data_IF_014113641850
#
_entry.id   IF_014113641850
#
_cell.length_a   1.000
_cell.length_b   1.000
_cell.length_c   1.000
_cell.angle_alpha   90.00
_cell.angle_beta   90.00
_cell.angle_gamma   90.00
#
_symmetry.space_group_name_H-M   'P 1'
#
loop_
_entity.id
_entity.type
_entity.pdbx_description
1 polymer ?
#
# COMPACT_ATOMS: atom_id res chain seq x y z
N UNK A 1 3.15 7.24 18.47
CA UNK A 1 4.45 7.50 18.01
C UNK A 1 5.29 6.16 17.77
N UNK A 2 5.78 6.19 16.35
CA UNK A 2 6.73 5.39 15.66
C UNK A 2 8.07 5.08 16.51
N UNK A 3 9.01 3.78 16.71
CA UNK A 3 10.55 3.77 17.19
C UNK A 3 10.87 4.71 16.26
N UNK A 4 11.84 5.00 17.21
CA UNK A 4 13.64 5.36 16.66
C UNK A 4 14.64 4.48 16.36
N UNK A 5 13.94 3.11 16.26
CA UNK A 5 14.92 2.12 15.79
C UNK A 5 14.40 0.69 15.52
N UNK A 6 14.01 0.59 14.20
CA UNK A 6 13.36 -0.90 13.89
C UNK A 6 14.70 -1.72 13.03
N UNK A 7 14.03 -3.14 12.93
CA UNK A 7 15.34 -4.24 12.90
C UNK A 7 14.41 -5.04 11.64
N UNK A 8 14.66 -4.93 10.32
CA UNK A 8 13.75 -6.09 9.39
C UNK A 8 14.73 -6.48 8.44
N UNK A 9 14.42 -7.72 8.00
CA UNK A 9 15.07 -8.42 6.49
C UNK A 9 14.00 -7.87 5.56
N UNK A 10 14.82 -7.00 4.69
CA UNK A 10 14.11 -6.61 3.70
C UNK A 10 15.01 -6.39 2.45
N UNK A 11 14.36 -6.53 1.25
CA UNK A 11 14.56 -6.60 -0.10
C UNK A 11 14.79 -4.99 -0.48
N UNK A 12 15.66 -4.28 -1.32
CA UNK A 12 16.00 -3.26 -1.83
C UNK A 12 15.24 -3.05 -3.09
N UNK A 13 13.93 -2.14 -2.93
CA UNK A 13 13.40 -1.71 -4.49
C UNK A 13 13.83 -0.92 -5.41
N UNK A 14 14.60 -0.52 -5.02
CA UNK A 14 15.69 0.81 -5.79
C UNK A 14 16.47 1.79 -4.90
N UNK A 15 17.08 3.02 -5.19
CA UNK A 15 18.06 3.61 -4.62
C UNK A 15 17.96 4.68 -6.14
N UNK A 16 17.25 5.82 -5.44
CA UNK A 16 17.07 7.15 -6.76
C UNK A 16 18.17 7.79 -6.66
N UNK A 17 19.11 7.55 -7.13
CA UNK A 17 20.55 8.31 -7.62
C UNK A 17 20.50 9.62 -6.86
N UNK A 18 19.52 10.93 -7.58
CA UNK A 18 19.49 11.89 -8.00
C UNK A 18 19.27 12.57 -6.06
N UNK A 19 18.59 11.65 -5.85
CA UNK A 19 17.59 12.26 -3.85
C UNK A 19 18.70 11.55 -3.23
N UNK A 20 18.92 10.37 -3.24
CA UNK A 20 19.59 9.15 -2.44
C UNK A 20 18.64 8.76 -1.40
N UNK A 21 17.52 8.55 -2.14
CA UNK A 21 16.19 7.95 -1.58
C UNK A 21 16.16 6.45 -1.56
N UNK A 22 15.85 5.39 -0.62
CA UNK A 22 16.05 4.19 -0.25
C UNK A 22 14.59 3.91 -0.26
N UNK A 23 14.15 2.71 -0.96
CA UNK A 23 13.21 2.19 -0.93
C UNK A 23 13.47 0.34 -0.52
N UNK A 24 12.25 0.13 -0.08
CA UNK A 24 12.11 -1.41 0.08
C UNK A 24 10.63 -1.72 -0.42
N UNK A 25 10.93 -2.99 -0.82
CA UNK A 25 9.52 -4.07 -1.06
C UNK A 25 8.74 -4.19 -0.21
N UNK A 26 9.09 -3.87 1.29
CA UNK A 26 7.71 -4.32 2.23
C UNK A 26 8.03 -3.11 2.90
N UNK A 27 8.24 -2.30 2.47
CA UNK A 27 7.52 -0.81 2.88
C UNK A 27 7.31 0.49 2.09
N UNK A 28 5.94 0.74 2.21
CA UNK A 28 5.59 2.16 1.50
C UNK A 28 6.39 3.32 1.86
N UNK A 29 7.15 3.67 2.94
CA UNK A 29 7.98 4.37 3.73
C UNK A 29 9.39 5.01 2.60
N UNK A 30 9.51 6.09 2.25
CA UNK A 30 10.63 6.47 1.53
C UNK A 30 11.33 7.00 2.38
N UNK A 31 12.40 6.01 2.96
CA UNK A 31 14.08 6.68 3.53
C UNK A 31 15.39 7.03 3.06
N UNK A 32 15.86 7.64 3.20
CA UNK A 32 17.15 8.53 3.33
C UNK A 32 18.39 7.85 3.66
N UNK A 33 19.44 8.30 3.22
CA UNK A 33 20.86 7.87 3.84
C UNK A 33 21.24 9.04 4.91
N UNK A 34 21.98 8.58 6.49
CA UNK A 34 22.30 9.67 7.37
C UNK A 34 23.54 10.73 6.95
N UNK A 35 23.22 11.63 7.73
CA UNK A 35 24.37 12.53 7.58
C UNK A 35 25.44 12.46 7.80
N UNK A 36 26.18 11.57 7.90
CA UNK A 36 27.30 10.95 8.90
C UNK A 36 28.13 10.07 8.02
N UNK A 37 29.57 10.53 8.29
CA UNK A 37 30.39 9.13 7.42
C UNK A 37 30.22 8.04 7.42
N UNK A 38 29.19 7.38 8.12
CA UNK A 38 28.43 5.86 7.93
C UNK A 38 27.88 5.78 6.58
N UNK A 39 27.30 6.85 5.73
CA UNK A 39 26.85 6.74 4.75
C UNK A 39 27.02 6.11 3.70
N UNK A 40 28.63 6.06 3.87
CA UNK A 40 29.25 5.39 2.39
C UNK A 40 29.45 3.79 2.37
N UNK A 41 29.38 3.85 3.65
CA UNK A 41 29.37 2.39 3.85
C UNK A 41 28.08 2.01 3.94
N UNK A 42 27.32 2.53 4.21
CA UNK A 42 25.35 1.97 4.19
C UNK A 42 25.28 1.73 2.29
N UNK A 43 25.47 3.19 1.79
CA UNK A 43 25.42 3.02 0.74
C UNK A 43 25.77 2.13 -0.46
N UNK A 44 27.08 1.72 -0.17
CA UNK A 44 27.55 0.45 -0.90
C UNK A 44 26.96 -0.85 -0.70
N UNK A 45 26.30 -0.94 0.45
CA UNK A 45 26.32 -2.28 0.44
C UNK A 45 24.52 -2.42 0.08
N UNK A 46 23.73 -1.12 0.26
CA UNK A 46 22.34 -1.31 -0.58
C UNK A 46 22.69 -1.84 -2.24
N UNK A 47 23.53 -0.75 -2.60
CA UNK A 47 24.00 -0.81 -4.10
C UNK A 47 24.33 -2.40 -4.82
N UNK A 48 24.83 -2.80 -3.88
CA UNK A 48 25.80 -4.48 -3.58
C UNK A 48 24.31 -5.57 -3.53
N UNK A 49 23.41 -5.23 -2.77
CA UNK A 49 22.08 -5.82 -2.54
C UNK A 49 21.25 -5.36 -3.32
N UNK A 50 20.81 -4.56 -3.74
CA UNK A 50 20.37 -4.19 -5.32
C UNK A 50 20.22 -4.75 -6.25
N UNK A 51 22.04 -4.96 -6.84
CA UNK A 51 22.75 -5.50 -7.94
C UNK A 51 22.13 -7.17 -7.33
N UNK A 52 22.42 -7.22 -6.67
CA UNK A 52 22.37 -8.99 -6.60
C UNK A 52 20.71 -9.72 -6.23
N UNK A 53 20.22 -8.82 -5.95
CA UNK A 53 18.86 -9.10 -5.58
C UNK A 53 18.55 -9.87 -4.26
N UNK A 54 19.81 -9.47 -3.75
CA UNK A 54 19.44 -10.06 -2.29
C UNK A 54 18.80 -9.59 -0.81
N UNK A 55 18.01 -10.08 -0.02
CA UNK A 55 17.93 -9.60 1.45
C UNK A 55 18.73 -9.23 2.54
N UNK A 56 18.40 -7.74 2.86
CA UNK A 56 19.25 -7.17 4.11
C UNK A 56 18.64 -7.44 5.16
N UNK A 57 19.43 -7.01 6.27
CA UNK A 57 18.99 -6.80 7.93
C UNK A 57 19.01 -5.33 7.65
N UNK A 58 18.06 -4.84 7.40
CA UNK A 58 18.14 -2.98 7.64
C UNK A 58 17.85 -2.39 9.36
N UNK A 59 18.50 -1.76 9.90
CA UNK A 59 18.08 -0.94 11.00
C UNK A 59 17.41 0.66 10.34
N UNK A 60 15.95 0.54 10.77
CA UNK A 60 15.73 1.49 9.98
C UNK A 60 14.98 2.52 11.30
N UNK A 61 15.46 4.14 11.22
CA UNK A 61 14.55 5.07 12.10
C UNK A 61 13.12 5.34 11.36
N UNK A 62 12.05 4.92 11.48
CA UNK A 62 10.85 5.48 10.74
C UNK A 62 10.31 6.54 11.10
N UNK A 63 10.36 7.20 12.25
CA UNK A 63 10.53 8.41 12.71
C UNK A 63 10.73 9.22 11.93
N UNK A 64 11.88 9.42 11.33
CA UNK A 64 13.08 9.87 10.60
C UNK A 64 12.78 9.75 9.46
N UNK A 65 13.16 8.66 8.75
CA UNK A 65 12.95 8.25 7.53
C UNK A 65 14.07 7.72 7.28
N UNK A 66 15.10 7.27 8.14
CA UNK A 66 16.62 7.08 7.95
C UNK A 66 16.83 5.46 8.06
N UNK A 67 17.39 5.42 6.94
CA UNK A 67 18.66 3.94 6.99
C UNK A 67 19.71 4.26 7.97
N UNK A 68 19.40 3.37 9.09
CA UNK A 68 20.44 3.99 10.81
C UNK A 68 21.73 3.04 9.99
N UNK A 69 21.85 1.66 9.40
CA UNK A 69 22.87 0.33 9.23
C UNK A 69 22.34 -0.63 7.91
N UNK A 70 23.06 -1.22 7.51
CA UNK A 70 22.59 -2.04 6.96
C UNK A 70 23.85 -3.63 6.92
N UNK A 71 23.51 -4.71 7.30
CA UNK A 71 24.13 -5.95 7.21
C UNK A 71 23.95 -7.27 6.05
N UNK A 72 24.10 -7.72 5.82
CA UNK A 72 24.21 -9.07 5.02
C UNK A 72 22.87 -9.42 5.92
N UNK A 73 21.68 -10.13 5.30
CA UNK A 73 20.97 -11.14 6.59
C UNK A 73 21.91 -12.13 6.60
N UNK A 74 21.54 -12.50 8.01
CA UNK A 74 22.36 -14.37 7.96
C UNK A 74 21.59 -15.53 7.57
N UNK A 75 22.23 -16.46 6.77
CA UNK A 75 21.74 -17.61 5.71
C UNK A 75 20.51 -17.64 6.09
N UNK A 76 20.25 -18.27 7.95
CA UNK A 76 19.02 -18.71 8.39
C UNK A 76 18.01 -18.11 8.16
N UNK A 77 17.96 -16.44 8.36
CA UNK A 77 17.04 -15.14 8.12
C UNK A 77 16.53 -15.29 6.76
N UNK A 78 17.68 -15.01 6.12
CA UNK A 78 17.16 -14.89 4.69
C UNK A 78 16.56 -15.93 4.08
N UNK A 79 17.28 -17.41 4.37
CA UNK A 79 16.08 -18.86 3.74
C UNK A 79 14.89 -18.99 4.26
N UNK A 80 15.01 -18.19 5.71
CA UNK A 80 13.21 -18.23 6.20
C UNK A 80 12.56 -17.03 5.49
N UNK A 81 13.20 -15.62 5.16
CA UNK A 81 12.40 -14.55 4.15
C UNK A 81 12.04 -15.25 3.11
N UNK A 82 12.48 -15.81 2.19
CA UNK A 82 12.41 -16.52 1.01
C UNK A 82 11.73 -17.34 0.67
N UNK A 83 11.60 -18.22 1.98
CA UNK A 83 10.60 -19.37 2.14
C UNK A 83 9.21 -18.93 2.46
N UNK A 84 9.06 -17.34 3.17
CA UNK A 84 8.25 -16.91 3.50
C UNK A 84 7.35 -16.12 2.43
N UNK A 85 8.46 -15.91 0.86
CA UNK A 85 7.80 -15.06 0.24
C UNK A 85 7.16 -15.48 -1.29
N UNK A 86 6.24 -15.84 -1.28
CA UNK A 86 5.19 -16.60 -2.64
C UNK A 86 4.93 -15.32 -3.06
N UNK A 87 4.81 -15.84 -4.67
CA UNK A 87 5.22 -14.73 -5.41
C UNK A 87 3.61 -14.97 -6.30
N UNK A 88 2.68 -13.96 -6.09
CA UNK A 88 1.11 -14.18 -7.07
C UNK A 88 1.57 -14.50 -8.45
N UNK A 89 0.77 -15.89 -8.32
CA UNK A 89 0.54 -15.85 -9.71
C UNK A 89 -0.25 -15.23 -10.67
N UNK A 90 0.12 -14.94 -12.32
CA UNK A 90 -0.32 -14.14 -13.06
C UNK A 90 -0.70 -12.70 -12.56
N UNK A 91 0.41 -11.85 -12.04
CA UNK A 91 -0.41 -10.38 -11.77
C UNK A 91 -0.82 -9.73 -12.74
N UNK A 92 -1.68 -8.85 -12.40
CA UNK A 92 -2.47 -8.01 -13.37
C UNK A 92 -1.59 -7.05 -14.61
N UNK A 93 -1.83 -6.44 -15.28
CA UNK A 93 -0.58 -5.01 -15.91
C UNK A 93 -1.00 -3.68 -14.89
N UNK A 94 0.68 -3.19 -14.98
CA UNK A 94 0.62 -1.84 -14.63
C UNK A 94 0.25 -0.89 -16.05
N UNK A 95 -0.35 0.28 -14.92
CA UNK A 95 -0.99 1.23 -16.30
C UNK A 95 -0.12 2.57 -15.63
N UNK A 96 0.75 3.29 -16.62
CA UNK A 96 0.87 4.81 -16.41
C UNK A 96 -0.15 5.48 -16.60
N UNK A 97 -0.13 6.54 -15.85
CA UNK A 97 -1.31 7.34 -15.36
C UNK A 97 -1.24 9.14 -15.41
N UNK A 98 -1.20 9.68 -15.87
CA UNK A 98 -1.88 11.32 -15.43
C UNK A 98 -2.92 11.77 -14.77
N UNK A 99 -2.60 11.83 -13.43
CA UNK A 99 -4.11 12.08 -13.00
C UNK A 99 -5.12 13.10 -13.25
N UNK A 100 -4.11 14.23 -13.17
CA UNK A 100 -4.71 15.76 -13.89
C UNK A 100 -5.81 15.48 -15.71
N UNK A 101 -5.17 14.19 -16.10
CA UNK A 101 -6.10 13.96 -17.63
C UNK A 101 -7.57 13.29 -16.73
N UNK A 102 -7.60 12.39 -16.00
CA UNK A 102 -8.54 11.69 -15.96
C UNK A 102 -9.95 12.47 -15.75
N UNK A 103 -10.89 11.67 -16.87
CA UNK A 103 -12.43 11.86 -16.85
C UNK A 103 -12.73 11.10 -15.77
N UNK A 104 -13.37 11.56 -14.25
CA UNK A 104 -14.11 10.76 -13.27
C UNK A 104 -15.04 10.60 -13.52
N UNK A 105 -16.07 10.79 -14.85
CA UNK A 105 -16.96 9.97 -14.75
C UNK A 105 -16.80 8.82 -15.66
N UNK A 106 -15.96 8.40 -16.47
CA UNK A 106 -15.49 7.01 -17.43
C UNK A 106 -14.68 6.28 -16.25
N UNK A 107 -13.17 7.00 -16.09
CA UNK A 107 -12.55 6.14 -15.51
C UNK A 107 -12.76 5.04 -14.62
N UNK A 108 -13.48 5.24 -13.79
CA UNK A 108 -14.64 4.49 -12.87
C UNK A 108 -15.34 3.87 -13.49
N UNK A 109 -15.37 3.77 -14.85
CA UNK A 109 -16.53 2.30 -14.63
C UNK A 109 -15.71 1.72 -15.38
N UNK A 110 -15.85 0.30 -14.43
CA UNK A 110 -15.38 -0.82 -14.62
C UNK A 110 -15.27 -1.51 -16.16
N UNK A 111 -16.51 -1.64 -17.36
CA UNK A 111 -16.88 -2.63 -18.27
C UNK A 111 -16.29 -1.25 -19.47
N UNK A 112 -15.99 0.05 -18.63
CA UNK A 112 -15.84 1.37 -20.00
C UNK A 112 -14.24 1.68 -19.75
N UNK A 113 -14.04 1.75 -19.05
CA UNK A 113 -12.14 2.07 -18.78
C UNK A 113 -11.24 0.99 -18.27
N UNK A 114 -11.59 0.32 -17.28
CA UNK A 114 -10.49 -0.37 -16.28
C UNK A 114 -10.65 -1.79 -16.94
N UNK A 115 -11.43 -2.60 -17.59
CA UNK A 115 -11.48 -3.78 -18.08
C UNK A 115 -10.60 -4.43 -17.76
N UNK A 116 -9.99 -4.91 -16.78
CA UNK A 116 -8.69 -5.43 -15.99
C UNK A 116 -9.46 -7.21 -15.91
N UNK A 117 -8.67 -8.33 -16.85
CA UNK A 117 -8.96 -9.65 -16.54
C UNK A 117 -9.06 -10.19 -14.74
N UNK A 118 -8.10 -9.19 -14.27
CA UNK A 118 -8.48 -9.82 -12.89
C UNK A 118 -10.07 -9.69 -12.31
N UNK A 119 -10.99 -8.86 -12.99
CA UNK A 119 -12.34 -8.64 -12.03
C UNK A 119 -13.10 -9.86 -13.26
N UNK A 120 -11.92 -11.24 -13.72
CA UNK A 120 -13.22 -12.08 -13.77
C UNK A 120 -12.97 -13.26 -12.84
N UNK A 121 -12.11 -13.34 -12.45
CA UNK A 121 -11.35 -14.26 -11.26
C UNK A 121 -12.61 -14.27 -9.96
N UNK A 122 -13.40 -13.33 -9.82
CA UNK A 122 -14.57 -13.22 -8.66
C UNK A 122 -15.92 -12.56 -9.53
N UNK A 123 -16.63 -13.22 -9.51
CA UNK A 123 -17.75 -12.00 -10.17
C UNK A 123 -19.13 -11.66 -8.61
N UNK A 124 -19.31 -12.09 -7.32
CA UNK A 124 -19.76 -11.66 -6.77
C UNK A 124 -19.73 -10.21 -6.34
N UNK A 125 -20.39 -9.51 -6.82
CA UNK A 125 -19.88 -7.53 -6.97
C UNK A 125 -20.93 -7.27 -5.43
N UNK A 126 -20.25 -5.80 -4.79
CA UNK A 126 -21.35 -5.04 -4.12
C UNK A 126 -22.59 -4.68 -5.14
N UNK A 127 -23.94 -4.50 -4.40
CA UNK A 127 -25.07 -4.24 -4.80
C UNK A 127 -25.09 -3.04 -4.84
N UNK A 128 -24.69 -2.28 -4.21
CA UNK A 128 -25.47 -0.55 -3.79
C UNK A 128 -24.11 0.23 -2.90
N UNK A 129 -24.45 1.55 -3.09
CA UNK A 129 -23.20 2.82 -3.18
C UNK A 129 -23.59 2.40 -1.03
N UNK A 130 -24.71 1.78 -0.79
CA UNK A 130 -25.20 2.06 0.24
C UNK A 130 -24.58 0.65 1.46
N UNK A 131 -24.65 -0.20 0.58
CA UNK A 131 -23.63 -1.51 0.62
C UNK A 131 -22.27 -1.74 0.86
N UNK A 132 -21.85 -1.05 -0.25
CA UNK A 132 -20.30 -0.28 -0.10
C UNK A 132 -20.09 0.67 1.04
N UNK A 133 -20.97 1.20 1.31
CA UNK A 133 -20.76 2.12 2.82
C UNK A 133 -20.69 1.81 4.18
N UNK A 134 -21.48 0.57 4.08
CA UNK A 134 -21.57 0.15 5.46
C UNK A 134 -20.50 -1.04 5.96
N UNK A 135 -19.74 -1.92 4.07
CA UNK A 135 -18.32 -2.11 4.39
C UNK A 135 -17.29 -1.24 5.02
N UNK A 136 -17.50 -0.23 4.06
CA UNK A 136 -16.20 0.96 4.73
C UNK A 136 -16.29 1.30 5.92
N UNK A 137 -18.02 1.69 6.64
CA UNK A 137 -17.75 1.54 7.87
C UNK A 137 -17.43 0.70 8.85
N UNK A 138 -17.78 -0.53 8.44
CA UNK A 138 -17.33 -1.64 9.30
C UNK A 138 -15.69 -1.85 9.41
N UNK A 139 -14.99 -1.67 8.29
CA UNK A 139 -13.90 -1.37 8.14
C UNK A 139 -13.18 -0.82 8.71
N UNK A 140 -13.54 0.98 8.95
CA UNK A 140 -13.44 2.08 9.53
C UNK A 140 -13.33 1.42 11.20
N UNK A 141 -14.66 1.21 11.67
CA UNK A 141 -14.66 0.66 12.84
C UNK A 141 -13.50 -0.47 13.83
N UNK A 142 -13.18 -1.25 13.03
CA UNK A 142 -11.81 -2.20 13.51
C UNK A 142 -10.43 -0.86 13.86
N UNK A 143 -10.80 -0.02 13.55
CA UNK A 143 -9.21 1.14 13.59
C UNK A 143 -8.97 0.97 14.69
N UNK A 144 -7.62 0.45 15.35
CA UNK A 144 -6.63 1.04 16.83
C UNK A 144 -7.10 2.00 17.90
N UNK A 145 -7.39 3.37 16.81
CA UNK A 145 -7.85 4.51 17.59
C UNK A 145 -8.91 4.77 18.40
N UNK A 146 -9.82 3.65 18.13
CA UNK A 146 -11.03 3.91 18.68
C UNK A 146 -11.44 2.98 19.70
N UNK A 147 -10.63 2.33 20.55
CA UNK A 147 -9.92 1.21 21.43
C UNK A 147 -10.84 -0.20 20.97
N UNK A 148 -10.02 -1.14 22.57
CA UNK A 148 -10.98 -2.44 22.23
C UNK A 148 -11.89 -2.46 22.87
N UNK A 149 -13.49 -3.54 22.49
CA UNK A 149 -13.16 -4.18 21.80
C UNK A 149 -13.44 -4.15 20.48
N UNK A 150 -12.42 -4.25 19.33
CA UNK A 150 -13.00 -4.15 17.96
C UNK A 150 -13.44 -5.80 17.47
N UNK A 151 -14.22 -5.96 16.37
CA UNK A 151 -15.17 -7.31 16.48
C UNK A 151 -13.93 -8.03 15.83
N UNK A 152 -12.84 -7.74 14.80
CA UNK A 152 -11.49 -8.11 14.16
C UNK A 152 -10.34 -7.62 14.84
N UNK A 153 -9.71 -8.50 15.37
CA UNK A 153 -8.55 -9.13 16.04
C UNK A 153 -7.45 -9.76 14.77
N UNK A 154 -6.06 -8.81 14.47
CA UNK A 154 -5.28 -7.52 15.29
C UNK A 154 -6.67 -6.08 14.20
N UNK A 155 -6.96 -5.42 15.58
CA UNK A 155 -7.43 -4.23 15.21
C UNK A 155 -6.17 -3.08 13.81
N UNK A 156 -7.20 -2.64 13.12
CA UNK A 156 -6.38 -1.89 11.83
C UNK A 156 -6.06 -0.53 12.05
N UNK A 157 -4.34 -0.40 11.93
CA UNK A 157 -3.74 0.86 12.77
C UNK A 157 -4.17 1.77 11.58
N UNK A 158 -4.95 2.64 11.82
CA UNK A 158 -5.31 3.05 10.44
C UNK A 158 -4.58 4.47 10.37
N UNK A 159 -4.74 5.01 11.87
CA UNK A 159 -4.04 6.09 12.20
C UNK A 159 -2.50 6.36 12.22
N UNK A 160 -1.77 5.15 11.23
CA UNK A 160 -0.48 5.02 11.18
C UNK A 160 -0.42 5.04 9.67
N UNK A 161 -0.07 6.33 9.46
CA UNK A 161 -0.10 6.18 7.75
C UNK A 161 1.35 6.12 7.45
N UNK A 162 2.65 6.01 7.85
CA UNK A 162 3.46 6.32 7.67
C UNK A 162 4.38 4.90 6.63
N UNK A 163 3.72 4.21 7.27
CA UNK A 163 3.86 2.62 6.61
C UNK A 163 2.80 1.90 7.14
N UNK A 164 2.84 0.16 6.59
CA UNK A 164 1.58 -0.82 6.59
C UNK A 164 -0.20 -0.49 5.51
N UNK A 165 0.08 0.01 4.67
CA UNK A 165 -0.83 0.15 4.17
C UNK A 165 -1.22 -1.86 3.20
N UNK A 166 -0.41 -2.43 2.94
CA UNK A 166 -0.43 -3.61 2.73
C UNK A 166 -1.19 -4.72 3.76
N UNK A 167 -0.58 -4.59 5.01
CA UNK A 167 -1.01 -5.01 6.45
C UNK A 167 -2.68 -4.46 6.34
N UNK A 168 -3.21 -3.19 6.13
CA UNK A 168 -4.25 -2.44 6.66
C UNK A 168 -5.32 -3.06 5.21
N UNK A 169 -4.73 -3.08 4.17
CA UNK A 169 -5.11 -3.89 3.09
C UNK A 169 -5.54 -4.86 3.04
N UNK A 170 -4.60 -5.85 3.29
CA UNK A 170 -4.82 -7.10 3.20
C UNK A 170 -5.97 -7.46 4.33
N UNK A 171 -5.91 -7.12 5.67
CA UNK A 171 -6.99 -7.12 6.37
C UNK A 171 -7.99 -6.48 6.17
N UNK A 172 -8.52 -5.29 5.66
CA UNK A 172 -9.63 -5.19 5.10
C UNK A 172 -10.45 -6.12 4.03
N UNK A 173 -9.54 -6.72 3.13
CA UNK A 173 -10.06 -7.93 2.16
C UNK A 173 -10.55 -8.74 2.39
N UNK A 174 -10.23 -8.98 3.93
CA UNK A 174 -10.48 -10.82 4.96
C UNK A 174 -11.94 -10.48 5.25
N UNK A 175 -12.09 -9.01 5.46
CA UNK A 175 -13.60 -8.34 6.36
C UNK A 175 -14.33 -8.31 4.92
N UNK A 176 -13.92 -8.07 3.63
CA UNK A 176 -14.67 -7.89 2.82
C UNK A 176 -15.33 -9.43 2.29
N UNK A 177 -14.47 -9.95 2.38
CA UNK A 177 -14.58 -11.74 1.90
C UNK A 177 -14.89 -12.68 2.44
N UNK A 178 -14.50 -12.11 3.98
CA UNK A 178 -14.79 -13.68 5.11
C UNK A 178 -16.49 -13.17 5.54
N UNK A 179 -16.50 -12.22 5.86
CA UNK A 179 -17.36 -11.25 6.39
C UNK A 179 -19.11 -10.93 5.73
N UNK A 180 -18.65 -10.37 4.48
CA UNK A 180 -19.72 -9.68 3.15
C UNK A 180 -19.48 -10.75 2.51
N UNK A 181 -18.63 -11.81 1.90
CA UNK A 181 -18.55 -12.97 0.85
C UNK A 181 -18.66 -11.74 -0.23
N UNK A 182 -18.32 -10.60 -0.66
CA UNK A 182 -17.79 -9.89 -2.25
C UNK A 182 -16.33 -10.54 -2.47
N UNK A 183 -16.31 -9.82 -3.49
CA UNK A 183 -15.32 -9.62 -4.42
C UNK A 183 -14.20 -8.94 -3.97
N UNK A 184 -12.77 -8.83 -3.68
CA UNK A 184 -12.10 -7.58 -3.09
C UNK A 184 -10.65 -7.83 -4.49
N UNK A 185 -10.75 -6.67 -5.26
CA UNK A 185 -9.24 -6.75 -5.80
C UNK A 185 -8.39 -5.87 -4.77
N UNK A 186 -7.76 -5.75 -5.54
CA UNK A 186 -6.45 -4.41 -4.76
C UNK A 186 -5.95 -3.39 -6.13
N UNK A 187 -5.99 -2.35 -5.65
CA UNK A 187 -4.91 -1.00 -6.49
C UNK A 187 -3.81 -0.60 -5.27
N UNK A 188 -3.05 -0.57 -6.57
CA UNK A 188 -1.56 -0.30 -6.09
C UNK A 188 -1.43 0.69 -6.88
N UNK A 189 -1.16 2.07 -6.47
CA UNK A 189 -0.32 3.31 -6.83
C UNK A 189 1.30 3.50 -6.67
N UNK A 190 1.47 3.86 -7.34
CA UNK A 190 3.03 4.23 -7.91
C UNK A 190 3.68 5.28 -7.85
N UNK A 191 4.58 5.55 -7.99
CA UNK A 191 5.51 6.65 -7.81
C UNK A 191 6.81 5.95 -8.61
N UNK A 192 7.09 5.57 -9.44
CA UNK A 192 8.25 4.38 -9.67
C UNK A 192 8.68 4.96 -10.96
N UNK A 193 8.55 6.73 -11.26
CA UNK A 193 9.63 7.54 -12.59
C UNK A 193 10.28 8.93 -11.47
N UNK A 194 11.51 8.35 -12.04
CA UNK A 194 12.14 9.96 -11.34
C UNK A 194 12.61 10.15 -10.03
N UNK A 195 12.24 11.31 -9.90
CA UNK A 195 11.79 11.57 -8.33
C UNK A 195 11.13 11.60 -7.41
N UNK A 196 9.61 11.20 -8.46
CA UNK A 196 7.87 10.94 -8.19
C UNK A 196 7.65 10.48 -6.48
N UNK A 197 6.84 11.07 -6.08
CA UNK A 197 6.60 10.18 -4.97
C UNK A 197 4.90 10.37 -4.72
N UNK A 198 4.35 9.45 -3.74
CA UNK A 198 3.16 10.11 -3.10
C UNK A 198 2.88 10.94 -2.19
N UNK A 199 2.20 12.02 -2.48
CA UNK A 199 2.28 12.60 -1.01
C UNK A 199 1.22 13.17 -0.70
N UNK A 200 0.94 12.82 0.53
CA UNK A 200 -0.54 13.04 1.29
C UNK A 200 -0.46 13.57 2.44
N UNK A 201 -1.66 14.50 2.70
CA UNK A 201 -1.80 15.05 3.74
C UNK A 201 -2.26 14.37 4.61
N UNK A 202 -2.11 14.12 5.90
CA UNK A 202 -2.76 13.06 7.19
C UNK A 202 -4.03 13.61 8.10
N UNK A 203 -4.96 14.47 7.43
CA UNK A 203 -5.32 15.56 8.06
C UNK A 203 -6.49 14.39 8.86
N UNK A 204 -6.87 13.35 8.41
CA UNK A 204 -7.94 12.18 9.88
C UNK A 204 -7.17 12.32 11.25
N UNK A 205 -5.35 12.02 11.02
CA UNK A 205 -4.80 11.63 11.77
C UNK A 205 -3.64 13.16 12.03
N UNK A 206 -3.78 14.10 12.22
CA UNK A 206 -3.07 15.59 12.99
C UNK A 206 -2.30 16.30 11.79
N UNK A 207 -2.92 15.88 10.63
CA UNK A 207 -2.32 16.80 9.27
C UNK A 207 -0.94 17.04 9.02
N UNK A 208 0.03 16.09 9.60
CA UNK A 208 1.64 15.84 9.09
C UNK A 208 1.04 15.12 6.99
N UNK A 209 2.23 15.94 6.98
CA UNK A 209 2.28 15.25 5.34
C UNK A 209 3.20 13.81 5.24
N UNK A 210 2.89 13.08 4.57
CA UNK A 210 3.66 11.92 4.12
C UNK A 210 3.95 11.45 3.04
N UNK A 211 5.04 10.45 2.73
CA UNK A 211 5.80 10.63 1.60
C UNK A 211 5.47 8.95 1.02
N UNK A 212 4.72 8.50 0.23
CA UNK A 212 5.34 7.20 -0.38
C UNK A 212 5.43 6.67 -1.62
N UNK A 213 6.10 5.63 -1.75
CA UNK A 213 6.60 4.85 -3.17
C UNK A 213 5.56 4.70 -3.66
N UNK A 214 5.22 3.92 -3.19
CA UNK A 214 3.96 2.92 -3.14
C UNK A 214 2.71 3.00 -2.33
N UNK A 215 1.27 2.70 -2.37
CA UNK A 215 0.19 2.87 -1.72
C UNK A 215 -0.95 1.64 -1.97
N UNK A 216 -1.09 0.95 -0.89
CA UNK A 216 -2.12 -0.30 -1.28
C UNK A 216 -3.83 0.06 -0.63
N UNK A 217 -5.32 -0.17 -1.43
CA UNK A 217 -5.96 -0.20 -0.80
C UNK A 217 -6.90 -1.39 -1.68
N UNK A 218 -7.90 -1.94 -0.99
CA UNK A 218 -8.81 -2.70 -1.33
C UNK A 218 -9.84 -2.01 -2.62
N UNK A 219 -9.64 -2.69 -3.69
CA UNK A 219 -11.04 -2.11 -4.64
C UNK A 219 -12.02 -3.30 -4.61
N UNK A 220 -13.58 -2.50 -4.54
CA UNK A 220 -14.64 -2.75 -4.72
C UNK A 220 -15.39 -2.74 -5.77
N UNK A 221 -15.52 -3.60 -6.69
CA UNK A 221 -16.69 -3.11 -7.62
C UNK A 221 -18.01 -3.37 -7.11
N UNK A 222 -18.79 -1.91 -7.39
CA UNK A 222 -20.40 -1.73 -6.84
C UNK A 222 -21.30 -1.24 -7.95
N UNK A 223 -22.22 -2.03 -8.18
CA UNK A 223 -23.00 -2.08 -8.54
C UNK A 223 -24.44 -0.69 -8.66
N UNK A 224 -24.10 0.35 -9.45
CA UNK A 224 -24.86 1.59 -9.67
C UNK A 224 -26.43 1.11 -10.68
N UNK A 225 -27.68 1.43 -9.70
CA UNK A 225 -29.01 1.40 -10.75
C UNK A 225 -29.50 2.65 -10.73
N UNK A 226 -29.63 3.30 -11.76
CA UNK A 226 -30.49 4.66 -11.82
C UNK A 226 -31.59 4.52 -12.87
N UNK A 227 -32.95 4.39 -12.72
CA UNK A 227 -33.79 3.91 -13.02
C UNK A 227 -33.61 2.77 -13.64
N UNK A 228 -33.71 2.49 -15.45
CA UNK A 228 -33.45 1.21 -15.96
C UNK A 228 -31.95 1.30 -16.70
N UNK A 229 -31.23 2.14 -16.38
CA UNK A 229 -29.91 1.81 -16.04
C UNK A 229 -29.38 1.28 -14.96
N UNK A 230 -27.97 0.38 -15.12
CA UNK A 230 -27.33 -0.61 -14.37
C UNK A 230 -25.73 -0.29 -14.92
N UNK A 231 -24.86 0.09 -14.27
CA UNK A 231 -23.16 -0.05 -14.72
C UNK A 231 -22.50 -0.66 -13.13
N UNK A 232 -21.35 -0.60 -13.27
CA UNK A 232 -20.48 -1.24 -12.30
C UNK A 232 -19.44 -0.35 -12.32
N UNK A 233 -19.06 0.42 -11.27
CA UNK A 233 -17.76 1.59 -10.91
C UNK A 233 -16.92 0.51 -9.90
N UNK A 234 -15.85 1.05 -10.11
CA UNK A 234 -15.01 1.05 -8.69
C UNK A 234 -14.64 1.47 -7.87
N UNK A 235 -14.66 1.19 -6.69
CA UNK A 235 -14.67 2.17 -5.64
C UNK A 235 -13.40 1.62 -4.59
N UNK A 236 -12.70 2.84 -3.83
CA UNK A 236 -11.70 2.40 -3.56
C UNK A 236 -12.39 2.26 -1.56
N UNK A 237 -12.01 1.17 -0.63
CA UNK A 237 -11.71 1.43 0.58
C UNK A 237 -10.78 1.48 1.46
N UNK A 238 -10.34 2.97 1.76
CA UNK A 238 -9.27 3.30 2.41
C UNK A 238 -9.81 4.43 3.74
N UNK A 239 -9.79 3.81 4.74
CA UNK A 239 -9.93 4.84 6.15
C UNK A 239 -8.95 5.41 6.73
N UNK A 240 -7.65 4.80 6.01
CA UNK A 240 -6.60 5.54 6.42
C UNK A 240 -6.54 6.90 5.71
N UNK A 241 -7.08 7.07 4.80
CA UNK A 241 -6.86 8.76 3.81
C UNK A 241 -8.39 9.09 3.74
N UNK A 242 -9.70 8.67 3.80
CA UNK A 242 -11.11 9.11 3.53
C UNK A 242 -11.89 8.43 4.68
N UNK A 243 -13.21 9.02 4.58
CA UNK A 243 -14.65 8.90 5.59
C UNK A 243 -15.74 8.15 5.19
N UNK A 244 -15.07 7.81 3.49
CA UNK A 244 -16.38 6.68 2.81
C UNK A 244 -15.35 5.86 1.77
N UNK A 245 -16.02 5.34 1.14
CA UNK A 245 -15.36 4.58 -0.20
C UNK A 245 -15.50 5.87 -1.06
N UNK A 246 -14.29 6.03 -1.83
CA UNK A 246 -14.10 6.54 -2.88
C UNK A 246 -13.85 6.39 -4.22
N UNK A 247 -13.96 7.11 -4.96
CA UNK A 247 -13.74 6.61 -6.48
C UNK A 247 -12.10 5.99 -6.32
N UNK A 248 -11.87 5.11 -7.54
CA UNK A 248 -10.20 5.16 -7.76
C UNK A 248 -9.63 5.91 -8.42
N UNK A 249 -10.23 7.10 -9.25
CA UNK A 249 -9.62 8.64 -9.42
C UNK A 249 -9.37 9.77 -8.47
N UNK A 250 -10.85 9.43 -7.78
CA UNK A 250 -10.32 10.37 -5.88
C UNK A 250 -9.29 10.35 -5.28
N UNK A 251 -8.84 8.77 -5.15
CA UNK A 251 -8.31 8.26 -4.49
C UNK A 251 -7.02 8.15 -4.98
N UNK A 252 -6.30 8.33 -6.43
CA UNK A 252 -5.28 8.49 -6.66
C UNK A 252 -5.10 9.83 -6.74
N UNK A 253 -5.97 10.82 -6.94
CA UNK A 253 -5.98 12.52 -6.54
C UNK A 253 -5.21 12.82 -5.50
N UNK A 254 -5.53 12.09 -4.47
CA UNK A 254 -5.13 12.38 -3.07
C UNK A 254 -3.86 12.17 -2.49
N UNK A 255 -3.30 11.58 -3.71
CA UNK A 255 -2.07 11.15 -3.69
C UNK A 255 -1.11 12.11 -4.51
N UNK A 256 -1.88 12.58 -5.19
CA UNK A 256 -0.80 13.89 -5.63
C UNK A 256 -0.93 15.43 -5.22
N UNK A 257 -0.85 15.55 -3.38
CA UNK A 257 -0.93 16.54 -2.98
C UNK A 257 0.51 17.21 -2.87
N UNK A 258 0.51 18.29 -4.02
CA UNK A 258 1.74 19.07 -3.84
C UNK A 258 1.84 19.98 -2.91
N UNK A 259 1.18 20.30 -1.61
CA UNK A 259 1.67 21.30 -0.57
C UNK A 259 2.37 19.96 0.67
N UNK A 260 2.10 19.31 0.28
CA UNK A 260 2.88 17.80 0.88
C UNK A 260 4.32 17.68 0.32
N UNK A 261 4.74 17.66 -1.39
CA UNK A 261 5.64 17.20 -1.66
C UNK A 261 6.11 18.22 -3.09
N UNK A 262 7.37 18.19 -3.94
CA UNK A 262 7.35 19.31 -4.66
C UNK A 262 7.50 18.39 -6.34
N UNK A 263 7.56 16.87 -5.90
CA UNK A 263 7.15 15.59 -6.54
C UNK A 263 6.23 14.65 -6.50
N UNK A 264 4.76 15.69 -5.88
CA UNK A 264 4.00 14.51 -5.76
C UNK A 264 3.18 14.13 -7.29
N UNK A 265 3.49 13.37 -7.32
CA UNK A 265 2.56 12.43 -8.41
C UNK A 265 2.75 10.64 -8.38
N UNK A 266 1.20 10.54 -9.17
CA UNK A 266 1.00 9.22 -9.15
C UNK A 266 1.23 9.20 -10.67
N UNK A 267 2.77 8.23 -10.81
CA UNK A 267 3.18 7.48 -12.48
C UNK A 267 2.27 6.54 -13.20
N UNK A 268 2.05 5.64 -12.06
CA UNK A 268 1.31 4.36 -12.81
C UNK A 268 0.02 3.95 -11.27
N UNK A 269 -0.42 3.05 -11.61
CA UNK A 269 -1.41 2.30 -10.86
C UNK A 269 -1.70 0.68 -11.50
N UNK A 270 -1.98 -0.29 -10.56
CA UNK A 270 -2.37 -1.83 -10.80
C UNK A 270 -3.02 -1.96 -10.65
N UNK A 271 -4.03 -2.65 -10.61
CA UNK A 271 -5.01 -3.70 -9.82
C UNK A 271 -4.81 -4.94 -9.89
N UNK A 272 -4.67 -5.58 -9.24
CA UNK A 272 -4.40 -6.84 -8.80
C UNK A 272 -5.26 -7.63 -7.93
N UNK A 273 -5.52 -9.13 -8.35
CA UNK A 273 -6.06 -10.19 -7.09
C UNK A 273 -6.05 -9.54 -5.60
N UNK A 274 -7.00 -9.83 -5.11
CA UNK A 274 -7.02 -9.65 -3.37
C UNK A 274 -5.62 -10.30 -3.07
N UNK A 275 -5.55 -11.55 -3.30
CA UNK A 275 -4.23 -12.31 -2.98
C UNK A 275 -3.19 -11.45 -3.04
N UNK A 276 -2.58 -10.46 -3.40
CA UNK A 276 -1.49 -9.53 -3.54
C UNK A 276 -1.39 -8.89 -2.37
N UNK A 277 0.16 -9.27 -2.26
CA UNK A 277 0.27 -8.34 -0.80
C UNK A 277 0.57 -7.22 -0.60
N UNK A 278 2.71 -7.11 -1.06
CA UNK A 278 3.52 -5.99 -1.42
C UNK A 278 4.12 -6.35 -3.12
N UNK A 279 4.30 -5.24 -3.23
CA UNK A 279 5.49 -5.32 -4.79
C UNK A 279 6.28 -6.15 -4.77
N UNK A 280 6.46 -6.98 -5.19
CA UNK A 280 8.27 -7.92 -5.49
C UNK A 280 9.11 -7.20 -6.36
N UNK A 281 8.88 -6.02 -7.13
CA UNK A 281 9.89 -5.14 -7.92
C UNK A 281 9.51 -4.15 -8.01
N UNK A 282 10.49 -2.90 -8.34
CA UNK A 282 10.13 -1.69 -8.38
C UNK A 282 9.14 -1.27 -9.91
N UNK A 283 9.25 -2.13 -10.71
CA UNK A 283 8.52 -1.72 -11.76
C UNK A 283 7.37 -2.12 -11.30
N UNK A 284 6.42 -2.57 -10.54
CA UNK A 284 5.00 -2.88 -10.28
C UNK A 284 4.50 -3.81 -11.14
N UNK A 285 5.48 -4.69 -11.83
CA UNK A 285 4.81 -6.34 -11.95
C UNK A 285 5.15 -7.52 -11.26
N UNK A 286 5.01 -7.91 -10.18
CA UNK A 286 5.37 -8.91 -9.60
C UNK A 286 5.17 -8.67 -8.21
N UNK A 287 4.70 -9.39 -7.70
CA UNK A 287 3.81 -8.92 -6.42
C UNK A 287 4.50 -10.78 -5.42
N UNK A 288 4.13 -10.38 -3.94
CA UNK A 288 3.86 -11.42 -3.28
C UNK A 288 2.66 -11.51 -2.48
N UNK A 289 2.26 -12.70 -1.92
CA UNK A 289 0.93 -13.00 -1.21
C UNK A 289 1.31 -12.65 0.42
N UNK A 290 0.63 -12.96 1.18
CA UNK A 290 0.10 -13.34 2.48
C UNK A 290 -1.41 -14.41 3.01
N UNK A 291 -0.86 -15.99 2.44
CA UNK A 291 -2.37 -16.55 2.39
C UNK A 291 -2.84 -16.91 3.69
N UNK A 292 -2.00 -17.04 4.57
CA UNK A 292 -1.84 -16.98 6.11
C UNK A 292 -2.71 -15.85 6.93
N UNK A 293 -2.52 -14.68 6.38
CA UNK A 293 -2.30 -13.36 7.18
C UNK A 293 -1.36 -13.24 8.17
N UNK A 294 -0.23 -14.11 8.04
CA UNK A 294 0.74 -14.24 9.11
C UNK A 294 1.92 -13.02 9.37
N UNK A 295 2.00 -12.56 7.84
CA UNK A 295 2.94 -11.10 7.96
C UNK A 295 1.78 -9.97 8.64
N UNK A 296 0.80 -10.26 7.63
CA UNK A 296 -0.56 -8.94 8.08
C UNK A 296 -0.82 -8.71 9.51
N UNK A 297 -1.04 -9.98 10.33
CA UNK A 297 -1.19 -9.82 11.77
C UNK A 297 -0.17 -9.34 12.20
N UNK A 298 1.36 -9.74 11.96
CA UNK A 298 2.67 -9.08 12.87
C UNK A 298 2.92 -7.65 12.62
N UNK A 299 2.21 -7.36 11.30
CA UNK A 299 2.82 -5.81 11.32
C UNK A 299 1.31 -4.91 11.76
N UNK A 300 0.14 -5.58 11.45
CA UNK A 300 -0.81 -5.04 12.42
C UNK A 300 -0.90 -4.81 14.06
N UNK A 301 0.01 -6.35 14.85
CA UNK A 301 0.05 -5.82 16.16
C UNK A 301 1.30 -5.07 16.32
N UNK A 302 2.36 -5.37 15.54
CA UNK A 302 3.34 -4.09 15.95
C UNK A 302 2.78 -2.76 15.48
N UNK A 303 2.21 -2.61 14.84
CA UNK A 303 2.10 -1.03 14.46
C UNK A 303 0.68 -0.49 15.71
N UNK A 304 -0.04 -1.50 16.24
CA UNK A 304 -1.41 -1.16 16.86
C UNK A 304 -1.33 0.58 17.69
N UNK A 305 -0.50 0.45 18.28
CA UNK A 305 -0.06 1.67 19.08
C UNK A 305 0.35 2.93 18.21
N UNK A 306 0.90 3.05 17.36
CA UNK A 306 1.88 3.94 16.79
C UNK A 306 0.61 4.75 15.79
N UNK A 307 1.06 5.95 15.59
CA UNK A 307 0.44 7.27 15.06
C UNK A 307 1.20 7.97 14.28
N UNK A 308 1.10 8.75 12.79
CA UNK A 308 1.65 9.29 12.14
C UNK A 308 2.36 10.53 12.53
N UNK A 309 1.15 11.42 13.15
CA UNK A 309 1.47 12.29 13.78
C UNK A 309 0.50 12.04 15.26
#
# INVERSE_FOLDING_TARGET
MPPTRESAVLTVANIREETGRILFHEREQIFSLPETDARAGISGRLREALERKTPVKAVLDPRRGIVQGITPAAEKEAGEFERSRTLLDKPGKTVSVNVAEIDPTRFNVVDLTLKSPIFKLCTKIVPSYTKAKEIFDFCAQQSCNLGIPTTVTPCIPFQYVRDDCYARAHKMRWIIEQRYGYCCEKVFSFANQNNDELSVRADKWGGCCVNWWYHVAPLIRVQIKISTFSFVIALVVDPSMFDKPVMLSSWLTAQENAACGAHAKVSMYSIQPGSAYTPANYAGTAFTTDPSYTATDATLIAYKNLTTC
#
